data_IF_009779109804
#
_entry.id   IF_009779109804
#
_cell.length_a   1.000
_cell.length_b   1.000
_cell.length_c   1.000
_cell.angle_alpha   90.00
_cell.angle_beta   90.00
_cell.angle_gamma   90.00
#
_symmetry.space_group_name_H-M   'P 1'
#
loop_
_entity.id
_entity.type
_entity.pdbx_description
1 polymer ?
#
# COMPACT_ATOMS: atom_id res chain seq x y z
N UNK A 1 12.43 -12.81 -27.15
CA UNK A 1 12.28 -11.88 -27.05
C UNK A 1 13.23 -11.03 -27.96
N UNK A 2 13.08 -9.99 -28.70
CA UNK A 2 13.45 -9.43 -29.75
C UNK A 2 13.41 -7.70 -29.54
N UNK A 3 15.03 -7.59 -30.01
CA UNK A 3 15.27 -5.88 -29.35
C UNK A 3 14.19 -5.02 -30.33
N UNK A 4 13.72 -4.32 -30.04
CA UNK A 4 12.92 -2.92 -30.81
C UNK A 4 13.33 -2.59 -31.78
N UNK A 5 13.29 -2.54 -33.20
CA UNK A 5 13.48 -1.52 -33.61
C UNK A 5 12.60 -1.30 -35.24
N UNK A 6 13.27 -0.33 -35.90
CA UNK A 6 11.85 0.45 -37.18
C UNK A 6 12.08 -0.43 -38.01
N UNK A 7 13.46 -1.09 -38.44
CA UNK A 7 13.25 -2.25 -39.63
C UNK A 7 12.64 -3.25 -39.78
N UNK A 8 12.18 -4.03 -38.11
CA UNK A 8 11.76 -5.02 -37.76
C UNK A 8 10.15 -4.59 -37.09
N UNK A 9 9.75 -3.49 -37.65
CA UNK A 9 8.26 -3.24 -37.05
C UNK A 9 7.58 -3.28 -36.20
N UNK A 10 8.41 -3.27 -35.02
CA UNK A 10 7.77 -3.73 -33.89
C UNK A 10 8.52 -2.96 -32.66
N UNK A 11 8.05 -1.60 -32.86
CA UNK A 11 8.65 -0.63 -31.63
C UNK A 11 7.12 -0.01 -31.52
N UNK A 12 6.79 0.05 -29.99
CA UNK A 12 5.47 0.36 -29.42
C UNK A 12 6.23 2.24 -29.62
N UNK A 13 5.40 3.35 -30.40
CA UNK A 13 4.78 4.24 -29.98
C UNK A 13 4.69 4.86 -28.75
N UNK A 14 5.83 5.96 -28.20
CA UNK A 14 5.15 6.08 -26.68
C UNK A 14 3.96 7.12 -27.03
N UNK A 15 3.89 8.12 -27.92
CA UNK A 15 2.68 9.04 -27.76
C UNK A 15 1.39 8.30 -28.24
N UNK A 16 1.45 7.33 -28.57
CA UNK A 16 0.30 6.00 -29.06
C UNK A 16 -0.41 5.93 -27.48
N UNK A 17 0.89 5.22 -26.80
CA UNK A 17 0.85 5.13 -25.30
C UNK A 17 0.23 6.09 -24.54
N UNK A 18 0.95 7.37 -24.84
CA UNK A 18 0.59 8.66 -23.45
C UNK A 18 -0.90 9.02 -24.23
N UNK A 19 -1.11 8.53 -25.34
CA UNK A 19 -2.86 8.98 -25.96
C UNK A 19 -4.15 8.22 -25.26
N UNK A 20 -3.42 6.88 -25.02
CA UNK A 20 -4.32 6.09 -24.35
C UNK A 20 -4.45 5.84 -22.99
N UNK A 21 -3.22 5.99 -22.43
CA UNK A 21 -3.19 5.96 -20.89
C UNK A 21 -2.54 6.75 -19.89
N UNK A 22 -2.16 7.85 -20.71
CA UNK A 22 -1.82 9.59 -20.13
C UNK A 22 -0.03 9.10 -19.42
N UNK A 23 0.94 10.30 -19.66
CA UNK A 23 2.24 10.12 -19.66
C UNK A 23 2.72 9.66 -18.29
N UNK A 24 2.08 9.80 -17.20
CA UNK A 24 2.45 9.20 -15.86
C UNK A 24 2.20 7.66 -16.02
N UNK A 25 1.44 7.50 -16.10
CA UNK A 25 0.96 6.14 -16.75
C UNK A 25 2.47 5.30 -17.30
N UNK A 26 2.77 5.48 -18.51
CA UNK A 26 3.83 5.14 -19.30
C UNK A 26 4.98 5.59 -18.32
N UNK A 27 4.98 6.37 -17.91
CA UNK A 27 6.49 6.97 -17.13
C UNK A 27 6.38 5.84 -15.73
N UNK A 28 5.52 5.20 -15.18
CA UNK A 28 5.85 4.47 -14.14
C UNK A 28 5.52 3.15 -14.09
N UNK A 29 5.13 2.57 -15.80
CA UNK A 29 5.03 1.33 -16.36
C UNK A 29 6.55 1.18 -16.80
N UNK A 30 7.66 2.03 -17.25
CA UNK A 30 8.86 1.70 -17.84
C UNK A 30 9.43 1.67 -16.42
N UNK A 31 8.96 2.58 -15.06
CA UNK A 31 9.91 2.18 -14.13
C UNK A 31 9.68 1.04 -13.28
N UNK A 32 8.62 0.54 -13.61
CA UNK A 32 8.08 -1.11 -12.86
C UNK A 32 8.49 -2.15 -13.57
N UNK A 33 8.72 -1.85 -14.85
CA UNK A 33 9.20 -2.85 -15.32
C UNK A 33 10.26 -3.91 -14.90
N UNK A 34 11.12 -3.32 -14.25
CA UNK A 34 12.23 -4.01 -13.44
C UNK A 34 13.22 -3.61 -13.28
N UNK A 35 14.72 -3.73 -12.19
CA UNK A 35 15.92 -2.92 -12.05
C UNK A 35 16.18 -2.11 -13.70
N UNK A 36 16.56 -1.32 -13.14
CA UNK A 36 17.10 -0.24 -14.55
C UNK A 36 18.31 -0.29 -15.43
N UNK A 37 19.10 -1.30 -14.53
CA UNK A 37 20.19 -1.92 -15.39
C UNK A 37 19.88 -3.16 -16.08
N UNK A 38 18.78 -3.79 -16.29
CA UNK A 38 18.05 -4.94 -16.81
C UNK A 38 17.59 -4.61 -17.98
N UNK A 39 17.78 -5.06 -19.30
CA UNK A 39 17.07 -5.28 -20.51
C UNK A 39 15.31 -5.75 -19.66
N UNK A 40 14.43 -5.25 -20.60
CA UNK A 40 13.14 -5.54 -19.96
C UNK A 40 12.22 -5.86 -21.58
N UNK A 41 11.22 -7.06 -21.13
CA UNK A 41 10.23 -7.08 -22.32
C UNK A 41 9.39 -6.41 -22.32
N UNK A 42 8.96 -5.31 -23.13
CA UNK A 42 8.07 -4.34 -23.28
C UNK A 42 6.58 -5.52 -23.36
N UNK A 43 5.60 -5.34 -22.41
CA UNK A 43 4.15 -6.14 -22.62
C UNK A 43 3.25 -4.94 -22.48
N UNK A 44 2.30 -4.41 -23.46
CA UNK A 44 1.13 -3.86 -23.74
C UNK A 44 0.23 -3.97 -22.44
N UNK A 45 0.33 -5.23 -22.52
CA UNK A 45 -0.98 -5.50 -21.62
C UNK A 45 -0.59 -5.08 -19.81
N UNK A 46 0.83 -5.40 -19.66
CA UNK A 46 1.28 -5.04 -18.51
C UNK A 46 1.12 -3.42 -17.73
N UNK A 47 1.26 -2.70 -18.77
CA UNK A 47 0.87 -1.27 -18.76
C UNK A 47 -0.88 -1.06 -17.76
N UNK A 48 -2.18 -1.62 -18.19
CA UNK A 48 -3.22 -1.64 -17.03
C UNK A 48 -2.55 -1.65 -15.58
N UNK A 49 -1.65 -2.39 -15.25
CA UNK A 49 -1.61 -2.35 -13.94
C UNK A 49 -1.73 -1.23 -13.31
N UNK A 50 -0.61 -0.30 -13.98
CA UNK A 50 0.12 1.11 -13.07
C UNK A 50 -1.46 1.95 -13.45
N UNK A 51 -2.07 2.00 -14.79
CA UNK A 51 -3.29 2.90 -14.94
C UNK A 51 -3.79 3.03 -14.06
N UNK A 52 -4.39 1.59 -13.42
CA UNK A 52 -5.45 1.06 -11.74
C UNK A 52 -4.89 1.72 -11.07
N UNK A 53 -3.32 1.89 -10.90
CA UNK A 53 -2.97 2.42 -9.69
C UNK A 53 -2.97 3.55 -9.27
N UNK A 54 -2.98 4.61 -10.53
CA UNK A 54 -3.21 5.71 -10.81
C UNK A 54 -4.60 6.44 -10.25
N UNK A 55 -5.40 5.12 -11.17
CA UNK A 55 -7.41 5.76 -10.61
C UNK A 55 -7.63 5.45 -9.04
N UNK A 56 -6.84 4.25 -8.61
CA UNK A 56 -6.92 3.83 -7.17
C UNK A 56 -6.37 5.52 -6.30
N UNK A 57 -5.03 5.99 -6.59
CA UNK A 57 -4.33 6.96 -5.95
C UNK A 57 -5.39 8.02 -6.20
N UNK A 58 -6.05 8.34 -7.29
CA UNK A 58 -7.04 10.26 -7.55
C UNK A 58 -7.87 9.23 -6.87
N UNK A 59 -8.63 8.16 -6.92
CA UNK A 59 -9.86 8.26 -5.97
C UNK A 59 -9.82 7.96 -4.56
N UNK A 60 -8.74 8.08 -3.52
CA UNK A 60 -7.83 8.44 -2.60
C UNK A 60 -8.48 9.36 -1.64
N UNK A 61 -8.27 10.40 -2.58
CA UNK A 61 -8.83 12.11 -2.84
C UNK A 61 -10.09 12.60 -2.90
N UNK A 62 -10.71 11.69 -3.15
CA UNK A 62 -12.27 12.05 -3.93
C UNK A 62 -13.46 10.83 -2.69
N UNK A 63 -14.28 11.65 -2.54
CA UNK A 63 -15.38 11.22 -2.18
C UNK A 63 -16.11 9.74 -3.11
N UNK A 64 -16.51 9.05 -2.85
CA UNK A 64 -17.00 7.51 -3.51
C UNK A 64 -18.33 8.24 -3.89
N UNK A 65 -18.94 7.73 -5.43
CA UNK A 65 -20.11 7.77 -6.23
C UNK A 65 -21.12 8.07 -5.39
N UNK A 66 -21.05 7.14 -4.78
CA UNK A 66 -22.77 6.78 -3.21
C UNK A 66 -22.74 8.15 -2.86
N UNK A 67 -21.38 8.95 -2.07
CA UNK A 67 -21.39 9.98 -1.12
C UNK A 67 -21.62 10.79 -1.88
N UNK A 68 -20.72 11.30 -2.79
CA UNK A 68 -21.23 12.12 -4.02
C UNK A 68 -22.61 12.74 -4.42
N UNK A 69 -23.17 11.10 -4.71
CA UNK A 69 -24.80 11.64 -5.19
C UNK A 69 -25.87 12.37 -4.45
N UNK A 70 -25.17 12.57 -2.92
CA UNK A 70 -25.89 13.43 -1.50
C UNK A 70 -25.18 14.89 -1.66
N UNK A 71 -24.27 14.79 -2.70
CA UNK A 71 -23.61 16.02 -2.19
C UNK A 71 -23.89 16.92 -3.73
N UNK A 72 -24.93 16.79 -4.52
CA UNK A 72 -24.94 17.93 -5.98
C UNK A 72 -23.87 17.43 -7.44
N UNK A 73 -23.68 15.97 -7.47
CA UNK A 73 -23.23 15.88 -8.39
C UNK A 73 -21.74 16.17 -9.00
N UNK A 74 -21.22 16.95 -8.01
CA UNK A 74 -19.46 16.97 -8.42
C UNK A 74 -18.29 16.01 -7.80
N UNK A 75 -17.66 15.90 -8.55
CA UNK A 75 -15.91 15.04 -7.77
C UNK A 75 -15.96 15.75 -6.77
N UNK A 76 -16.35 15.37 -5.32
CA UNK A 76 -16.33 16.37 -4.04
C UNK A 76 -14.68 15.71 -3.73
N UNK A 77 -14.16 16.37 -3.24
CA UNK A 77 -12.94 16.44 -2.86
C UNK A 77 -12.88 15.89 -1.50
N UNK A 78 -12.48 14.88 -1.15
CA UNK A 78 -12.73 14.24 -0.07
C UNK A 78 -11.98 14.34 1.54
N UNK A 79 -10.53 15.13 1.03
CA UNK A 79 -9.90 15.00 2.04
C UNK A 79 -10.44 15.46 3.51
N UNK A 80 -9.79 15.14 4.43
CA UNK A 80 -10.19 15.77 5.30
C UNK A 80 -9.30 16.21 6.64
N UNK A 81 -9.01 16.94 7.57
CA UNK A 81 -7.97 17.33 8.81
C UNK A 81 -8.24 16.81 9.95
N UNK A 82 -8.85 15.98 9.98
CA UNK A 82 -8.77 15.08 11.58
C UNK A 82 -7.31 14.29 11.47
N UNK A 83 -7.52 14.04 12.99
CA UNK A 83 -6.02 12.98 13.05
C UNK A 83 -6.14 11.80 12.50
N UNK A 84 -5.08 11.60 12.06
CA UNK A 84 -4.80 9.88 11.66
C UNK A 84 -5.13 8.80 12.35
N UNK A 85 -4.98 7.94 12.09
CA UNK A 85 -4.81 6.65 12.97
C UNK A 85 -3.47 5.78 12.70
N UNK A 86 -2.98 4.82 14.05
CA UNK A 86 -2.01 4.63 13.93
C UNK A 86 -1.82 3.49 12.69
N UNK A 87 -2.19 2.56 12.20
CA UNK A 87 -2.53 2.02 10.65
C UNK A 87 -2.12 2.89 9.89
N UNK A 88 -2.96 4.15 9.62
CA UNK A 88 -2.69 5.26 8.11
C UNK A 88 -1.42 5.45 8.39
N UNK A 89 -0.69 6.13 9.46
CA UNK A 89 0.43 6.61 9.59
C UNK A 89 1.54 5.57 9.86
N UNK A 90 1.49 4.35 9.81
CA UNK A 90 2.06 3.15 9.63
C UNK A 90 2.16 2.68 8.43
N UNK A 91 1.26 2.98 7.25
CA UNK A 91 1.36 3.16 6.09
C UNK A 91 1.93 4.00 5.13
N UNK A 92 2.03 4.80 5.69
CA UNK A 92 2.57 6.41 5.11
C UNK A 92 4.16 5.99 5.18
N UNK A 93 4.17 6.00 7.01
CA UNK A 93 6.34 6.65 7.24
C UNK A 93 6.84 5.35 6.42
N UNK A 94 5.86 4.24 6.31
CA UNK A 94 6.67 2.64 5.94
C UNK A 94 6.28 2.82 4.20
N UNK A 95 6.10 3.68 3.89
CA UNK A 95 5.85 4.09 1.84
C UNK A 95 7.25 5.19 1.98
N UNK A 96 6.90 6.14 2.87
CA UNK A 96 8.34 7.30 2.79
C UNK A 96 9.44 6.58 3.01
N UNK A 97 9.88 5.56 4.25
CA UNK A 97 10.85 4.99 4.18
C UNK A 97 11.53 4.27 2.71
N UNK A 98 10.52 2.97 2.82
CA UNK A 98 10.96 2.37 1.36
C UNK A 98 11.42 2.96 0.24
N UNK A 99 10.29 4.00 -0.41
CA UNK A 99 10.66 4.77 -1.62
C UNK A 99 12.18 6.00 -1.20
N UNK A 100 11.67 6.25 -0.34
CA UNK A 100 13.29 7.27 -0.16
C UNK A 100 14.50 6.09 -0.13
N UNK A 101 14.66 5.25 0.40
CA UNK A 101 15.19 4.44 0.29
C UNK A 101 16.29 3.76 -1.09
N UNK A 102 14.72 3.30 -1.56
CA UNK A 102 15.00 2.76 -3.24
C UNK A 102 15.22 3.66 -3.76
N UNK A 103 14.63 5.50 -4.50
CA UNK A 103 15.26 6.22 -4.81
C UNK A 103 17.26 6.57 -4.97
N UNK A 104 17.77 6.27 -3.74
CA UNK A 104 18.74 6.45 -3.34
C UNK A 104 19.60 4.74 -3.95
N UNK A 105 19.06 4.23 -4.08
CA UNK A 105 19.54 2.81 -4.48
C UNK A 105 19.27 2.49 -6.14
N UNK A 106 18.41 4.11 -6.64
CA UNK A 106 17.68 3.75 -8.03
C UNK A 106 16.91 2.50 -8.61
N UNK A 107 16.21 1.78 -6.92
CA UNK A 107 15.17 0.92 -7.43
C UNK A 107 13.51 1.24 -7.24
N UNK A 108 13.57 1.82 -8.21
CA UNK A 108 12.21 2.61 -8.82
C UNK A 108 11.48 1.43 -9.52
N UNK A 109 11.09 0.33 -9.53
CA UNK A 109 10.82 -0.83 -9.83
C UNK A 109 9.92 -1.64 -8.16
N UNK A 110 10.30 -1.35 -7.12
CA UNK A 110 10.02 -1.70 -5.84
C UNK A 110 9.50 -0.60 -5.23
N UNK A 111 9.85 0.96 -5.39
CA UNK A 111 9.12 2.12 -5.08
C UNK A 111 7.69 2.48 -5.96
N UNK A 112 7.62 2.28 -7.08
CA UNK A 112 6.59 1.76 -7.45
C UNK A 112 5.03 0.50 -6.97
N UNK A 113 6.04 -0.64 -6.61
CA UNK A 113 5.36 -1.83 -6.09
C UNK A 113 4.47 -1.30 -4.58
N UNK A 114 5.66 -0.45 -3.53
CA UNK A 114 5.66 0.13 -2.35
C UNK A 114 4.30 1.38 -2.45
N UNK A 115 4.26 1.92 -3.40
CA UNK A 115 3.30 3.03 -3.96
C UNK A 115 1.62 2.28 -4.03
N UNK A 116 1.77 0.68 -4.63
CA UNK A 116 0.65 -0.08 -5.40
C UNK A 116 -0.12 -0.62 -3.56
N UNK A 117 1.08 -1.18 -2.41
CA UNK A 117 0.56 -1.34 -1.89
C UNK A 117 0.24 -0.21 -1.05
N UNK A 118 0.39 0.44 -0.63
CA UNK A 118 -0.12 1.53 0.00
C UNK A 118 -1.39 2.16 -0.24
N UNK A 119 -1.66 2.43 -1.41
CA UNK A 119 -3.14 2.65 -2.09
C UNK A 119 -3.89 1.67 -2.08
N UNK A 120 -3.76 0.32 -1.40
CA UNK A 120 -4.89 -0.55 -1.61
C UNK A 120 -4.85 -0.98 -0.19
N UNK A 121 -3.82 -0.63 1.00
CA UNK A 121 -3.95 -0.72 2.22
C UNK A 121 -5.01 0.72 2.68
N UNK A 122 -4.60 1.77 1.82
CA UNK A 122 -5.30 3.53 2.76
C UNK A 122 -6.68 3.15 2.24
N UNK A 123 -6.85 2.74 1.01
CA UNK A 123 -8.52 2.04 0.52
C UNK A 123 -9.03 1.33 1.19
N UNK A 124 -8.06 0.34 2.26
CA UNK A 124 -9.00 -0.78 2.99
C UNK A 124 -9.09 -0.16 4.44
N UNK A 125 -8.59 1.25 4.51
CA UNK A 125 -8.40 1.54 5.77
C UNK A 125 -9.86 2.94 5.31
N UNK A 126 -9.79 3.34 4.23
CA UNK A 126 -11.41 4.16 3.89
C UNK A 126 -10.66 5.41 4.49
N UNK A 127 -9.07 5.59 4.27
CA UNK A 127 -8.05 6.52 4.60
C UNK A 127 -8.54 8.18 3.39
N UNK A 128 -9.00 9.29 4.21
CA UNK A 128 -8.94 10.65 3.87
C UNK A 128 -8.19 11.39 4.29
N UNK A 129 -7.23 11.13 4.95
CA UNK A 129 -6.81 12.16 6.14
C UNK A 129 -5.31 13.00 5.26
N UNK A 130 -5.61 14.53 5.06
CA UNK A 130 -4.68 15.50 4.38
C UNK A 130 -3.60 14.99 5.08
N UNK A 131 -2.82 15.02 6.43
CA UNK A 131 -1.80 14.39 7.00
C UNK A 131 -1.33 12.75 6.47
N UNK A 132 -2.06 12.03 5.62
CA UNK A 132 -1.57 10.96 4.85
C UNK A 132 -1.10 11.18 3.48
N UNK A 133 -2.24 11.52 3.35
CA UNK A 133 -2.22 11.73 1.19
C UNK A 133 -1.43 13.06 0.93
N UNK A 134 -1.33 13.98 1.50
CA UNK A 134 0.07 14.93 1.42
C UNK A 134 1.11 14.68 0.96
N UNK A 135 1.39 14.21 2.34
CA UNK A 135 2.94 13.86 1.74
C UNK A 135 3.30 12.53 0.64
N UNK A 136 2.20 11.46 0.47
CA UNK A 136 2.27 10.74 -0.82
C UNK A 136 2.29 11.08 -1.98
N UNK A 137 1.61 12.13 -2.19
CA UNK A 137 1.32 13.11 -3.47
C UNK A 137 3.15 13.62 -3.35
N UNK A 138 3.78 14.29 -2.51
CA UNK A 138 5.32 14.57 -2.57
C UNK A 138 5.86 13.67 -3.18
N UNK A 139 5.79 12.59 -2.69
CA UNK A 139 6.59 11.33 -2.51
C UNK A 139 6.63 11.00 -4.03
N UNK A 140 5.29 10.59 -4.80
CA UNK A 140 4.52 10.21 -5.62
C UNK A 140 5.31 11.31 -6.91
N UNK A 141 5.29 12.63 -6.56
CA UNK A 141 5.98 13.48 -7.36
C UNK A 141 6.69 13.08 -8.97
N UNK A 142 8.20 12.49 -8.16
CA UNK A 142 9.55 11.93 -9.46
C UNK A 142 8.96 10.98 -10.17
N UNK A 143 8.09 10.13 -9.79
CA UNK A 143 6.98 9.27 -10.45
C UNK A 143 6.01 9.59 -11.49
N UNK A 144 5.29 10.67 -10.91
CA UNK A 144 4.12 10.53 -11.62
C UNK A 144 3.53 11.83 -11.60
N UNK A 145 4.35 13.36 -12.61
CA UNK A 145 4.16 14.38 -11.59
C UNK A 145 3.29 15.41 -12.22
N UNK A 146 2.14 14.70 -13.49
CA UNK A 146 1.31 15.66 -14.00
C UNK A 146 0.01 15.40 -12.38
N UNK A 147 -0.13 13.88 -12.00
CA UNK A 147 -0.90 13.46 -11.56
C UNK A 147 -0.96 14.23 -9.95
N UNK A 148 0.51 14.41 -9.84
CA UNK A 148 0.75 14.40 -8.20
C UNK A 148 0.51 16.20 -8.35
N UNK A 149 1.02 16.76 -8.92
CA UNK A 149 0.67 18.28 -9.85
C UNK A 149 -0.98 18.83 -9.33
N UNK A 150 -1.55 18.30 -10.04
CA UNK A 150 -2.92 18.66 -9.80
C UNK A 150 -4.20 18.55 -8.74
N UNK A 151 -3.29 16.99 -7.64
CA UNK A 151 -3.69 17.00 -6.87
C UNK A 151 -3.17 17.73 -5.74
N UNK A 152 -2.10 18.15 -5.60
CA UNK A 152 -1.73 19.30 -5.13
C UNK A 152 -1.75 20.62 -4.84
N UNK A 153 -2.29 21.30 -6.07
CA UNK A 153 -3.22 22.33 -6.11
C UNK A 153 -4.38 21.90 -5.81
N UNK A 154 -5.00 20.94 -5.94
CA UNK A 154 -6.71 20.16 -5.31
C UNK A 154 -6.48 20.63 -3.50
N UNK A 155 -5.42 20.14 -3.31
CA UNK A 155 -5.28 20.44 -1.96
C UNK A 155 -4.59 21.80 -1.56
N UNK A 156 -5.00 22.80 -2.24
CA UNK A 156 -4.99 24.41 -2.09
C UNK A 156 -3.50 24.85 -1.80
N UNK A 157 -2.13 24.33 -2.41
CA UNK A 157 -1.24 24.33 -2.74
C UNK A 157 -0.93 25.63 -3.81
N UNK A 158 -0.48 26.95 -3.56
CA UNK A 158 -0.08 27.68 -4.76
C UNK A 158 0.96 27.62 -5.75
N UNK A 159 1.94 26.77 -5.11
CA UNK A 159 3.19 26.48 -5.48
C UNK A 159 3.42 25.22 -5.88
N UNK A 160 4.39 24.69 -7.46
CA UNK A 160 4.63 23.74 -7.62
C UNK A 160 5.12 22.33 -6.40
N UNK A 161 4.47 21.57 -6.76
CA UNK A 161 4.62 20.06 -5.69
C UNK A 161 6.45 19.94 -6.14
N UNK A 162 7.14 20.63 -7.21
CA UNK A 162 8.33 20.04 -7.44
C UNK A 162 9.20 21.05 -6.40
N UNK A 163 8.35 22.11 -5.56
CA UNK A 163 8.96 22.78 -4.79
C UNK A 163 8.95 22.46 -3.23
N UNK A 164 8.07 21.37 -3.14
CA UNK A 164 7.85 20.83 -1.63
C UNK A 164 9.35 20.35 -1.10
N UNK A 165 9.70 20.07 0.03
CA UNK A 165 10.40 19.70 1.02
C UNK A 165 10.28 17.66 0.31
N UNK A 166 10.57 17.15 0.73
CA UNK A 166 10.62 15.52 0.63
C UNK A 166 9.96 15.31 2.23
N UNK A 167 8.84 14.57 2.14
CA UNK A 167 8.69 14.15 3.53
C UNK A 167 9.76 13.49 3.89
N UNK A 168 9.41 13.82 5.38
CA UNK A 168 10.30 12.94 6.42
C UNK A 168 9.62 11.83 6.74
N UNK A 169 10.02 10.57 6.67
CA UNK A 169 9.21 9.36 7.63
C UNK A 169 9.97 9.45 9.59
N UNK A 170 9.54 8.76 9.95
CA UNK A 170 9.44 8.91 11.57
C UNK A 170 9.51 6.89 11.90
N UNK A 171 10.47 6.56 12.45
CA UNK A 171 10.76 5.93 12.84
C UNK A 171 9.54 4.66 13.93
N UNK A 172 8.99 6.02 14.91
CA UNK A 172 7.91 5.44 16.20
C UNK A 172 6.77 4.88 15.44
N UNK A 173 6.33 5.28 14.29
CA UNK A 173 4.94 4.95 13.70
C UNK A 173 5.07 3.54 12.92
N UNK A 174 6.48 3.29 12.82
CA UNK A 174 6.73 1.99 12.01
C UNK A 174 7.08 0.73 13.05
N UNK A 175 6.80 1.08 14.59
CA UNK A 175 6.95 0.01 15.60
C UNK A 175 5.57 -0.58 15.62
N UNK A 176 5.87 -1.93 15.56
CA UNK A 176 4.51 -3.25 15.99
C UNK A 176 4.16 -3.36 17.30
N UNK A 177 3.11 -2.85 17.48
CA UNK A 177 2.58 -2.60 19.21
C UNK A 177 1.46 -4.38 18.97
N UNK A 178 1.35 -5.14 18.51
CA UNK A 178 0.32 -6.03 18.10
C UNK A 178 1.60 -7.01 17.01
N UNK A 179 1.05 -8.24 17.60
CA UNK A 179 1.72 -9.52 16.14
C UNK A 179 0.29 -10.25 15.66
N UNK A 180 0.12 -10.72 14.80
CA UNK A 180 -1.42 -11.49 14.42
C UNK A 180 -0.66 -12.58 14.39
N UNK A 181 -1.20 -13.87 15.44
CA UNK A 181 -0.38 -15.15 15.41
C UNK A 181 -1.87 -15.87 14.45
N UNK A 182 -1.03 -16.52 13.79
CA UNK A 182 -1.92 -18.09 13.42
C UNK A 182 -1.98 -19.00 14.18
N UNK A 183 -3.33 -19.03 14.63
CA UNK A 183 -3.67 -20.10 15.68
C UNK A 183 -3.78 -21.65 14.80
N UNK A 184 -3.06 -22.85 15.24
CA UNK A 184 -3.52 -23.88 14.49
C UNK A 184 -3.80 -25.01 15.42
N UNK A 185 -4.82 -25.54 14.97
CA UNK A 185 -5.25 -26.56 15.48
C UNK A 185 -5.09 -28.33 14.70
N UNK A 186 -3.67 -28.79 15.65
CA UNK A 186 -2.98 -30.33 14.92
C UNK A 186 -2.19 -30.09 13.60
N UNK A 187 -1.18 -28.54 12.96
CA UNK A 187 -0.87 -28.12 12.28
C UNK A 187 -1.47 -27.73 11.30
N UNK A 188 -3.19 -27.12 11.59
CA UNK A 188 -3.62 -26.81 10.33
C UNK A 188 -4.31 -25.20 11.04
N UNK A 189 -3.77 -24.47 10.41
CA UNK A 189 -4.36 -22.82 10.22
C UNK A 189 -5.41 -22.55 10.19
N UNK A 190 -6.21 -22.19 11.48
CA UNK A 190 -7.93 -21.85 11.42
C UNK A 190 -7.87 -20.42 11.71
N UNK A 191 -7.52 -19.89 12.90
CA UNK A 191 -8.20 -18.66 13.42
C UNK A 191 -6.44 -17.66 12.88
N UNK A 192 -6.75 -16.21 13.16
CA UNK A 192 -5.64 -15.09 13.28
C UNK A 192 -5.93 -14.16 14.78
N UNK A 193 -5.44 -14.40 15.59
CA UNK A 193 -5.72 -13.80 16.69
C UNK A 193 -4.43 -12.12 16.79
N UNK A 194 -4.94 -11.32 17.16
CA UNK A 194 -3.92 -10.34 17.15
C UNK A 194 -3.77 -10.51 18.83
N UNK A 195 -2.46 -10.21 19.46
CA UNK A 195 -2.29 -9.95 20.56
C UNK A 195 -0.85 -8.86 20.76
N UNK A 196 -0.94 -8.01 21.54
CA UNK A 196 0.35 -7.29 21.77
C UNK A 196 1.20 -7.85 22.13
N UNK A 197 3.10 -7.32 21.37
CA UNK A 197 3.95 -7.69 20.99
C UNK A 197 4.77 -8.00 22.20
N UNK A 198 4.12 -6.84 23.63
CA UNK A 198 5.15 -6.73 24.64
C UNK A 198 4.44 -8.14 25.76
N UNK A 199 3.17 -8.85 25.04
CA UNK A 199 3.12 -10.29 25.81
C UNK A 199 4.25 -11.42 25.61
N UNK A 200 4.28 -11.74 26.97
CA UNK A 200 5.47 -13.29 26.52
C UNK A 200 4.66 -14.40 26.27
N UNK A 201 4.76 -15.43 25.97
CA UNK A 201 4.34 -16.80 25.41
C UNK A 201 3.17 -17.48 26.09
N UNK A 202 3.67 -17.24 27.77
CA UNK A 202 2.26 -17.82 28.41
C UNK A 202 1.26 -17.03 28.84
N UNK A 203 1.25 -15.56 28.74
CA UNK A 203 0.36 -14.25 28.57
C UNK A 203 -0.91 -14.89 27.23
N UNK A 204 0.31 -15.00 25.84
CA UNK A 204 -0.71 -15.13 24.77
C UNK A 204 -1.46 -16.59 24.95
N UNK A 205 -0.76 -17.57 25.49
CA UNK A 205 -1.65 -19.04 25.21
C UNK A 205 -2.79 -18.69 26.53
N UNK A 206 -3.12 -18.16 28.03
CA UNK A 206 -3.90 -17.74 28.15
C UNK A 206 -4.94 -17.15 27.77
N UNK A 207 -4.82 -15.88 26.56
CA UNK A 207 -5.35 -15.39 26.29
C UNK A 207 -6.12 -16.04 24.66
N UNK A 208 -5.29 -16.72 24.17
CA UNK A 208 -5.40 -17.78 23.08
C UNK A 208 -6.64 -18.70 23.72
N UNK A 209 -6.09 -19.21 25.01
CA UNK A 209 -7.34 -19.93 25.60
C UNK A 209 -9.04 -20.22 25.69
N UNK A 210 -8.67 -18.58 26.18
CA UNK A 210 -9.87 -17.64 26.90
C UNK A 210 -10.88 -17.59 25.55
N UNK A 211 -10.46 -17.39 24.44
CA UNK A 211 -11.02 -17.00 23.32
C UNK A 211 -11.97 -17.64 23.16
N UNK A 212 -12.95 -17.39 22.31
CA UNK A 212 -14.29 -17.68 22.37
C UNK A 212 -14.73 -18.40 21.34
N UNK A 213 -13.78 -18.19 19.88
CA UNK A 213 -13.84 -18.84 18.84
C UNK A 213 -12.67 -19.89 18.93
N UNK A 214 -11.91 -19.82 19.75
CA UNK A 214 -10.85 -21.26 20.08
C UNK A 214 -11.63 -22.76 20.63
N UNK A 215 -12.43 -21.89 22.12
CA UNK A 215 -13.06 -22.51 22.75
C UNK A 215 -14.05 -23.65 22.17
N UNK A 216 -14.44 -22.36 21.06
CA UNK A 216 -16.19 -22.84 20.29
C UNK A 216 -15.26 -24.42 19.18
N UNK A 217 -14.01 -24.56 18.88
CA UNK A 217 -13.21 -25.12 18.31
C UNK A 217 -12.65 -26.41 19.34
N UNK A 218 -12.48 -26.40 20.55
CA UNK A 218 -11.95 -27.43 21.32
C UNK A 218 -12.92 -28.01 21.77
N UNK A 219 -14.68 -27.53 21.55
CA UNK A 219 -15.56 -28.49 21.89
C UNK A 219 -15.74 -29.32 23.07
N UNK A 220 -15.35 -28.01 24.12
CA UNK A 220 -15.21 -28.64 25.92
C UNK A 220 -13.88 -29.95 25.86
N UNK A 221 -13.57 -30.33 24.69
CA UNK A 221 -11.85 -31.48 24.78
C UNK A 221 -10.42 -30.12 25.61
N UNK A 222 -10.22 -30.34 26.78
CA UNK A 222 -8.91 -30.19 27.22
C UNK A 222 -7.35 -30.05 25.64
N UNK A 223 -6.85 -28.84 25.86
CA UNK A 223 -5.90 -29.28 24.81
C UNK A 223 -4.84 -30.27 25.34
N UNK A 224 -4.23 -31.42 24.97
CA UNK A 224 -2.94 -31.61 25.45
C UNK A 224 -1.99 -31.09 25.55
N UNK A 225 -1.72 -30.16 24.15
CA UNK A 225 0.13 -29.03 24.39
C UNK A 225 -0.84 -27.92 23.64
N UNK A 226 -0.06 -26.84 24.21
CA UNK A 226 -0.31 -25.62 23.14
C UNK A 226 1.44 -25.44 22.97
N UNK A 227 1.22 -24.79 21.69
CA UNK A 227 2.71 -24.35 22.05
C UNK A 227 3.10 -22.99 21.21
N UNK A 228 3.23 -22.42 22.02
CA UNK A 228 3.49 -20.83 21.46
C UNK A 228 4.81 -20.81 21.13
N UNK A 229 5.12 -20.31 19.69
CA UNK A 229 6.42 -19.91 19.19
C UNK A 229 6.23 -18.34 18.88
N UNK A 230 7.06 -17.12 19.88
CA UNK A 230 7.11 -15.96 19.81
C UNK A 230 6.94 -15.63 18.29
N UNK A 231 5.99 -14.23 18.15
CA UNK A 231 6.33 -13.98 16.32
C UNK A 231 6.31 -14.86 15.86
N UNK A 232 5.38 -15.76 15.59
CA UNK A 232 5.51 -16.74 14.83
C UNK A 232 4.20 -17.76 14.54
N UNK A 233 4.03 -18.35 15.08
CA UNK A 233 2.73 -19.24 15.36
C UNK A 233 2.12 -19.56 17.00
N UNK A 234 0.53 -19.73 16.74
CA UNK A 234 0.30 -20.87 18.17
C UNK A 234 0.01 -22.23 17.55
N UNK A 235 0.26 -23.24 18.32
CA UNK A 235 -0.25 -24.60 17.85
C UNK A 235 -1.22 -25.02 18.94
N UNK A 236 -1.92 -25.63 18.64
CA UNK A 236 -3.30 -26.10 19.81
C UNK A 236 -3.28 -28.28 19.69
N UNK A 237 -2.63 -28.47 20.26
CA UNK A 237 -2.96 -29.79 19.60
C UNK A 237 -3.67 -31.00 21.02
N UNK A 238 -4.98 -31.10 20.30
CA UNK A 238 -5.82 -31.26 20.70
C UNK A 238 -6.09 -33.05 21.12
#
# INVERSE_FOLDING_TARGET
VEKMSKSKFNVVNPDDIIAKYGADTLRLYEMFLGPIEQSKPWDTNGIEGTYRFLRKFWNLFHVSAEASAKADGVDAFGVSDDAPTKPELKVLHATLKKVTEDIEKMSFNTSVAQFMIAVNELGTLKCSKRAVLEPLVVALAPFAPHIAEELWQKLGHAESVTTAPWPQWQAEHLVEDSFSYPISFNGKTRLQLEFPIALDAKSVEEQVLANPEVQARLEGKAPKKVIVVPKRIVNIVV
#
